data_IF_134495631921
#
_entry.id   IF_134495631921
#
_cell.length_a   1.000
_cell.length_b   1.000
_cell.length_c   1.000
_cell.angle_alpha   90.00
_cell.angle_beta   90.00
_cell.angle_gamma   90.00
#
_symmetry.space_group_name_H-M   'P 1'
#
loop_
_entity.id
_entity.type
_entity.pdbx_description
1 polymer ?
#
# COMPACT_ATOMS: atom_id res chain seq x y z
N UNK A 1 5.85 -0.94 0.31
CA UNK A 1 5.48 -1.78 -0.39
C UNK A 1 5.64 -1.53 -2.19
N UNK A 2 5.05 -0.44 -2.56
CA UNK A 2 5.00 -0.03 -3.61
C UNK A 2 6.23 -0.46 -4.84
N UNK A 3 7.49 -0.61 -4.13
CA UNK A 3 9.33 -0.80 -4.85
C UNK A 3 9.67 -2.53 -4.97
N UNK A 4 8.66 -3.09 -3.90
CA UNK A 4 9.13 -4.49 -3.54
C UNK A 4 8.17 -5.16 -4.51
N UNK A 5 8.72 -6.62 -4.50
CA UNK A 5 8.02 -7.73 -5.36
C UNK A 5 6.99 -8.59 -4.20
N UNK A 6 5.76 -8.93 -4.87
CA UNK A 6 5.06 -9.55 -3.60
C UNK A 6 5.23 -10.57 -2.57
N UNK A 7 6.52 -11.22 -3.13
CA UNK A 7 6.78 -12.21 -1.97
C UNK A 7 7.60 -12.05 -1.21
N UNK A 8 8.23 -10.79 -1.28
CA UNK A 8 9.18 -9.88 0.06
C UNK A 8 7.97 -8.88 0.84
N UNK A 9 6.64 -8.84 0.42
CA UNK A 9 5.71 -7.90 1.10
C UNK A 9 5.45 -8.23 2.25
N UNK A 10 4.99 -9.51 2.28
CA UNK A 10 4.40 -10.00 3.40
C UNK A 10 5.86 -9.77 4.81
N UNK A 11 7.18 -9.77 4.56
CA UNK A 11 8.20 -10.47 4.85
C UNK A 11 8.52 -8.47 5.49
N UNK A 12 8.42 -7.69 4.53
CA UNK A 12 8.88 -6.05 5.09
C UNK A 12 7.65 -5.86 5.89
N UNK A 13 6.13 -6.10 5.76
CA UNK A 13 5.26 -5.76 6.75
C UNK A 13 5.58 -5.90 7.72
N UNK A 14 5.81 -7.20 8.12
CA UNK A 14 6.09 -8.03 9.66
C UNK A 14 7.75 -7.23 10.13
N UNK A 15 8.70 -6.74 9.56
CA UNK A 15 9.87 -6.42 9.45
C UNK A 15 9.60 -5.17 10.06
N UNK A 16 8.46 -4.20 9.56
CA UNK A 16 8.25 -2.82 9.68
C UNK A 16 7.35 -2.46 11.06
N UNK A 17 6.65 -3.71 11.76
CA UNK A 17 5.84 -3.88 13.05
C UNK A 17 6.79 -4.03 13.63
N UNK A 18 7.88 -4.96 13.70
CA UNK A 18 8.95 -4.96 14.46
C UNK A 18 10.05 -4.23 14.96
N UNK A 19 10.34 -3.17 13.93
CA UNK A 19 11.51 -2.11 14.51
C UNK A 19 10.09 -1.08 14.77
N UNK A 20 9.36 -0.96 14.25
CA UNK A 20 8.45 0.50 14.53
C UNK A 20 7.36 0.30 15.87
N UNK A 21 7.32 -0.78 16.59
CA UNK A 21 7.01 -1.05 18.13
C UNK A 21 5.36 -0.89 17.39
N UNK A 22 5.23 -1.28 16.58
CA UNK A 22 3.41 -0.79 16.67
C UNK A 22 2.97 0.57 15.86
N UNK A 23 3.70 1.39 16.11
CA UNK A 23 3.60 2.93 16.18
C UNK A 23 2.47 3.07 14.58
N UNK A 24 1.61 4.12 14.97
CA UNK A 24 0.67 4.40 13.67
C UNK A 24 1.56 4.62 12.59
N UNK A 25 1.20 4.07 11.42
CA UNK A 25 1.74 4.42 9.96
C UNK A 25 0.44 5.22 9.41
N UNK A 26 1.54 6.16 8.30
CA UNK A 26 0.77 6.90 7.27
C UNK A 26 1.31 5.72 5.94
N UNK A 27 0.17 5.02 5.41
CA UNK A 27 1.00 4.25 3.80
C UNK A 27 0.25 4.73 2.71
N UNK A 28 1.34 5.35 1.55
CA UNK A 28 0.62 5.70 0.54
C UNK A 28 0.87 4.38 -0.45
N UNK A 29 -0.29 4.44 -1.34
CA UNK A 29 -0.11 3.34 -2.41
C UNK A 29 -0.62 4.01 -3.97
N UNK A 30 -0.87 2.57 -4.71
CA UNK A 30 -1.01 3.40 -6.01
C UNK A 30 -1.83 1.71 -6.39
N UNK A 31 -3.11 2.29 -6.94
CA UNK A 31 -4.03 1.01 -7.17
C UNK A 31 -4.29 1.46 -9.12
N UNK A 32 -3.94 0.49 -9.32
CA UNK A 32 -4.06 0.11 -11.61
C UNK A 32 -4.18 -1.12 -11.79
N UNK A 33 -4.48 -1.14 -13.05
CA UNK A 33 -4.41 -2.54 -13.95
C UNK A 33 -3.10 -3.09 -13.46
N UNK A 34 -2.80 -4.12 -12.45
CA UNK A 34 -1.06 -4.25 -12.72
C UNK A 34 -0.88 -5.41 -14.07
N UNK A 35 -1.78 -5.71 -14.83
CA UNK A 35 -1.18 -6.57 -16.20
C UNK A 35 -0.73 -5.32 -17.42
N UNK A 36 -0.75 -4.07 -16.86
CA UNK A 36 -0.75 -3.33 -18.22
C UNK A 36 0.70 -2.33 -17.69
N UNK A 37 1.27 -2.50 -16.44
CA UNK A 37 2.57 -2.35 -16.54
C UNK A 37 3.26 -3.22 -15.20
N UNK A 38 4.74 -3.32 -15.54
CA UNK A 38 5.26 -4.25 -14.49
C UNK A 38 5.61 -3.93 -13.37
N UNK A 39 5.68 -2.57 -13.07
CA UNK A 39 6.12 -1.97 -11.78
C UNK A 39 7.57 -1.48 -12.09
N UNK A 40 8.36 -1.12 -10.71
CA UNK A 40 7.96 0.07 -9.66
C UNK A 40 7.42 1.28 -10.31
N UNK A 41 6.51 1.70 -9.68
CA UNK A 41 5.28 1.43 -8.43
C UNK A 41 4.54 0.39 -8.80
N UNK A 42 4.77 -1.04 -7.93
CA UNK A 42 3.73 -2.23 -8.63
C UNK A 42 2.31 -1.43 -7.61
N UNK A 43 1.24 -1.76 -8.19
CA UNK A 43 -0.16 -1.80 -7.68
C UNK A 43 -0.07 -2.41 -6.61
N UNK A 44 -1.17 -1.73 -5.18
CA UNK A 44 -1.36 -2.42 -4.00
C UNK A 44 -3.11 -2.13 -3.53
N UNK A 45 -3.50 -3.41 -3.73
CA UNK A 45 -5.22 -3.33 -3.62
C UNK A 45 -5.29 -2.95 -1.88
N UNK A 46 -6.50 -2.36 -1.80
CA UNK A 46 -7.29 -2.20 -0.49
C UNK A 46 -6.64 -3.61 0.21
N UNK A 47 -7.53 -4.63 -0.43
CA UNK A 47 -7.44 -6.22 0.12
C UNK A 47 -5.85 -6.43 0.62
N UNK A 48 -4.89 -6.45 -0.04
CA UNK A 48 -3.93 -6.52 -0.13
C UNK A 48 -3.01 -5.75 0.97
N UNK A 49 -3.48 -3.87 1.42
CA UNK A 49 -2.99 -3.68 2.58
C UNK A 49 -3.84 -4.23 3.86
N UNK A 50 -4.77 -4.76 3.68
CA UNK A 50 -5.96 -5.59 5.00
C UNK A 50 -4.80 -6.61 5.05
N UNK A 51 -4.45 -7.99 3.84
CA UNK A 51 -3.93 -8.91 4.26
C UNK A 51 -2.39 -8.74 4.71
N UNK A 52 -1.65 -7.64 4.56
CA UNK A 52 -0.52 -7.36 5.37
C UNK A 52 -0.49 -6.61 6.42
N UNK A 53 -1.82 -6.28 7.11
CA UNK A 53 -1.76 -5.28 8.03
C UNK A 53 -2.97 -5.38 9.22
N UNK A 54 -3.93 -6.33 8.73
CA UNK A 54 -5.10 -5.89 9.50
C UNK A 54 -5.11 -6.52 10.87
N UNK A 55 -3.89 -8.05 11.04
CA UNK A 55 -3.83 -8.39 12.56
C UNK A 55 -3.30 -7.23 13.45
N UNK A 56 -2.59 -6.64 13.16
CA UNK A 56 -2.12 -5.58 14.43
C UNK A 56 -2.41 -4.53 14.38
N UNK A 57 -3.45 -3.60 13.05
CA UNK A 57 -3.87 -2.44 12.58
C UNK A 57 -5.47 -2.85 12.38
N UNK A 58 -6.10 -1.57 12.78
CA UNK A 58 -7.12 -0.78 12.62
C UNK A 58 -6.84 0.11 10.81
N UNK A 59 -7.62 -0.12 9.90
CA UNK A 59 -7.13 0.66 8.37
C UNK A 59 -8.06 1.72 8.41
N UNK A 60 -7.75 2.95 8.08
CA UNK A 60 -8.91 3.44 7.32
C UNK A 60 -7.91 4.10 6.21
N UNK A 61 -8.87 4.74 4.99
CA UNK A 61 -8.66 5.09 3.64
C UNK A 61 -8.98 6.77 4.20
N UNK A 62 -7.91 7.54 4.26
CA UNK A 62 -7.89 9.22 4.22
C UNK A 62 -8.23 10.00 2.67
N UNK A 63 -7.81 9.26 2.26
CA UNK A 63 -7.31 9.77 0.71
C UNK A 63 -7.19 8.91 -0.47
N UNK A 64 -7.78 9.30 -1.67
CA UNK A 64 -7.95 8.65 -2.78
C UNK A 64 -8.22 9.88 -4.12
N UNK A 65 -7.14 9.60 -4.84
CA UNK A 65 -7.03 10.55 -5.95
C UNK A 65 -6.19 10.01 -7.07
N UNK A 66 -7.12 10.26 -8.13
CA UNK A 66 -6.57 9.85 -9.78
C UNK A 66 -5.20 10.83 -9.45
N UNK A 67 -4.16 9.74 -10.24
CA UNK A 67 -2.90 10.25 -10.57
C UNK A 67 -3.43 11.67 -12.36
N UNK A 68 -2.52 12.54 -11.81
CA UNK A 68 -3.22 13.31 -12.88
C UNK A 68 -2.14 13.06 -14.20
N UNK A 69 -2.65 12.57 -15.06
CA UNK A 69 -1.72 12.74 -16.68
C UNK A 69 -1.34 10.79 -16.33
N UNK A 70 -1.87 10.31 -15.69
CA UNK A 70 -1.43 8.45 -15.05
C UNK A 70 -0.28 8.25 -14.87
N UNK A 71 0.12 7.07 -14.13
CA UNK A 71 1.31 6.84 -13.12
C UNK A 71 2.06 6.66 -14.83
N UNK A 72 3.28 7.18 -14.64
CA UNK A 72 4.47 7.49 -15.80
C UNK A 72 3.96 8.00 -17.38
N UNK A 73 2.33 8.38 -16.83
CA UNK A 73 2.15 8.73 -18.33
C UNK A 73 1.09 8.35 -19.46
N UNK A 74 1.20 6.50 -18.67
CA UNK A 74 0.89 5.61 -19.50
C UNK A 74 -0.35 4.55 -18.78
N UNK A 75 -0.22 4.83 -17.87
CA UNK A 75 -1.66 3.65 -16.81
C UNK A 75 -2.57 4.76 -16.04
N UNK A 76 -3.92 4.35 -16.12
CA UNK A 76 -4.59 5.64 -15.22
C UNK A 76 -4.45 4.60 -13.81
N UNK A 77 -3.91 5.23 -12.73
CA UNK A 77 -4.01 5.15 -11.57
C UNK A 77 -4.39 6.01 -10.55
N UNK A 78 -4.83 5.41 -9.44
CA UNK A 78 -5.13 6.39 -8.31
C UNK A 78 -3.76 6.20 -7.27
N UNK A 79 -3.84 7.22 -6.14
CA UNK A 79 -2.94 7.04 -5.48
C UNK A 79 -4.16 7.16 -4.36
N UNK A 80 -3.55 6.14 -3.69
CA UNK A 80 -4.63 5.85 -2.03
C UNK A 80 -3.57 5.95 -0.79
N UNK A 81 -3.89 6.84 0.25
CA UNK A 81 -3.92 6.99 1.49
C UNK A 81 -4.44 6.17 2.79
N UNK A 82 -3.88 5.91 3.09
CA UNK A 82 -4.30 4.94 4.42
C UNK A 82 -3.92 5.35 5.72
N UNK A 83 -4.16 5.60 6.62
CA UNK A 83 -3.89 5.68 7.45
C UNK A 83 -4.45 4.35 8.95
N UNK A 84 -3.01 3.93 9.32
CA UNK A 84 -3.28 2.55 10.28
C UNK A 84 -2.78 2.72 11.84
N UNK A 85 -3.97 2.44 12.36
CA UNK A 85 -3.87 2.77 13.93
C UNK A 85 -3.41 1.08 14.76
N UNK A 86 -2.58 1.14 15.57
CA UNK A 86 -2.57 -0.15 16.53
C UNK A 86 -3.65 -0.68 16.65
N UNK A 87 -4.16 -1.75 16.77
CA UNK A 87 -5.59 -2.02 17.64
C UNK A 87 -5.29 -2.27 18.97
N UNK A 88 -5.88 -1.96 20.06
CA UNK A 88 -5.67 -2.10 21.64
C UNK A 88 -6.13 -3.57 21.90
#
# INVERSE_FOLDING_TARGET
>A
LVALPFVMRCKYTQHLNDISQLAPQLVICFEYDQSVHDGPPFSVTEKELHDHYEEHYSIACVERVAVAGGLKGQVNAEEVVYLLRPRS
#
